data_IF_461996568820
#
_entry.id   IF_461996568820
#
_cell.length_a   1.000
_cell.length_b   1.000
_cell.length_c   1.000
_cell.angle_alpha   90.00
_cell.angle_beta   90.00
_cell.angle_gamma   90.00
#
_symmetry.space_group_name_H-M   'P 1'
#
loop_
_entity.id
_entity.type
_entity.pdbx_description
1 polymer ?
#
# COMPACT_ATOMS: atom_id res chain seq x y z
N UNK A 1 15.48 26.91 -1.15
CA UNK A 1 13.88 25.99 -1.60
C UNK A 1 14.45 26.46 -3.32
N UNK A 2 14.95 27.36 -3.74
CA UNK A 2 14.82 27.97 -5.09
C UNK A 2 15.90 27.44 -5.86
N UNK A 3 16.89 26.73 -5.22
CA UNK A 3 18.14 26.62 -6.13
C UNK A 3 17.87 24.79 -6.01
N UNK A 4 17.18 24.00 -5.67
CA UNK A 4 16.63 22.63 -5.68
C UNK A 4 15.37 22.20 -6.14
N UNK A 5 14.32 23.03 -7.00
CA UNK A 5 13.55 23.10 -7.88
C UNK A 5 14.57 23.87 -8.92
N UNK A 6 15.71 23.62 -9.26
CA UNK A 6 16.43 23.73 -10.84
C UNK A 6 15.90 23.07 -11.83
N UNK A 7 14.73 22.46 -11.62
CA UNK A 7 14.03 21.61 -13.12
C UNK A 7 13.46 23.17 -14.00
N UNK A 8 14.47 23.67 -14.61
CA UNK A 8 14.35 24.81 -15.15
C UNK A 8 12.93 24.53 -15.75
N UNK A 9 11.86 25.59 -15.79
CA UNK A 9 10.21 26.13 -16.02
C UNK A 9 10.11 25.14 -17.87
N UNK A 10 11.37 25.30 -18.10
CA UNK A 10 11.66 24.92 -19.66
C UNK A 10 11.69 23.15 -19.41
N UNK A 11 12.36 22.14 -18.64
CA UNK A 11 11.71 20.78 -18.57
C UNK A 11 10.46 20.89 -17.93
N UNK A 12 9.72 21.10 -17.08
CA UNK A 12 8.54 20.98 -16.70
C UNK A 12 7.89 20.98 -17.93
N UNK A 13 7.97 22.07 -18.42
CA UNK A 13 6.80 22.64 -19.60
C UNK A 13 7.09 21.82 -20.77
N UNK A 14 8.30 20.84 -21.20
CA UNK A 14 8.71 20.03 -21.69
C UNK A 14 7.85 18.54 -21.34
N UNK A 15 7.98 17.87 -19.77
CA UNK A 15 7.26 17.08 -19.92
C UNK A 15 5.69 17.50 -19.85
N UNK A 16 5.24 18.27 -19.17
CA UNK A 16 4.03 18.57 -19.60
C UNK A 16 3.73 18.23 -20.45
N UNK A 17 4.12 19.12 -22.03
CA UNK A 17 3.73 19.36 -23.13
C UNK A 17 3.93 17.56 -24.25
N UNK A 18 4.21 16.48 -23.27
CA UNK A 18 4.61 15.13 -23.38
C UNK A 18 3.05 14.37 -23.18
N UNK A 19 2.46 14.71 -22.20
CA UNK A 19 1.25 14.09 -21.44
C UNK A 19 0.29 14.33 -22.22
N UNK A 20 -0.72 13.10 -22.58
CA UNK A 20 -2.33 13.24 -23.34
C UNK A 20 -2.97 14.31 -22.14
N UNK A 21 -2.58 14.15 -20.97
CA UNK A 21 -3.56 14.12 -19.84
C UNK A 21 -3.47 15.69 -19.71
N UNK A 22 -2.23 16.70 -19.95
CA UNK A 22 -1.81 17.87 -19.73
C UNK A 22 -2.54 18.79 -21.24
N UNK A 23 -2.63 18.08 -22.13
CA UNK A 23 -3.47 19.03 -22.99
C UNK A 23 -5.20 19.28 -22.48
N UNK A 24 -5.22 18.73 -21.73
CA UNK A 24 -7.00 18.98 -21.64
C UNK A 24 -7.27 20.18 -19.89
N UNK A 25 -5.43 20.50 -19.32
CA UNK A 25 -5.79 21.19 -18.28
C UNK A 25 -6.13 22.64 -18.57
N UNK A 26 -6.54 23.70 -17.85
CA UNK A 26 -6.74 25.09 -18.42
C UNK A 26 -5.58 25.74 -18.64
N UNK A 27 -5.48 26.59 -19.47
CA UNK A 27 -4.16 27.47 -20.06
C UNK A 27 -3.06 27.20 -18.87
N UNK A 28 -1.71 26.81 -19.20
CA UNK A 28 -0.71 27.03 -18.04
C UNK A 28 -0.55 28.57 -17.37
N UNK A 29 -0.43 28.22 -16.17
CA UNK A 29 0.07 29.90 -14.78
C UNK A 29 0.51 30.64 -15.89
N UNK A 30 0.47 31.83 -15.95
CA UNK A 30 1.74 33.04 -16.71
C UNK A 30 2.89 32.98 -15.70
N UNK A 31 3.99 33.30 -16.42
CA UNK A 31 5.29 33.13 -15.85
C UNK A 31 5.21 34.43 -14.54
N UNK A 32 4.47 35.18 -14.72
CA UNK A 32 4.12 36.22 -13.50
C UNK A 32 3.24 35.96 -12.47
N UNK A 33 2.52 35.47 -13.19
CA UNK A 33 1.28 34.33 -12.00
C UNK A 33 1.85 33.81 -10.71
N UNK A 34 2.91 32.73 -11.12
CA UNK A 34 3.91 31.92 -10.78
C UNK A 34 4.53 32.30 -9.87
N UNK A 35 4.79 33.56 -10.40
CA UNK A 35 5.81 34.36 -9.41
C UNK A 35 5.41 34.84 -8.31
N UNK A 36 4.21 35.36 -8.29
CA UNK A 36 3.30 36.11 -7.36
C UNK A 36 2.65 34.64 -6.04
N UNK A 37 2.73 33.53 -6.75
CA UNK A 37 2.31 32.33 -6.47
C UNK A 37 3.70 32.17 -5.06
N UNK A 38 4.77 31.88 -6.00
CA UNK A 38 6.10 31.63 -5.36
C UNK A 38 6.32 32.74 -4.29
N UNK A 39 6.23 33.71 -4.46
CA UNK A 39 6.04 35.09 -3.61
C UNK A 39 5.36 34.60 -2.60
N UNK A 40 3.95 34.67 -2.41
CA UNK A 40 2.69 34.33 -1.65
C UNK A 40 3.31 33.20 -0.87
N UNK A 41 4.05 31.80 -1.54
CA UNK A 41 3.93 30.47 -0.06
C UNK A 41 5.33 31.36 0.37
N UNK A 42 6.29 31.55 0.17
CA UNK A 42 7.73 32.42 0.99
C UNK A 42 7.24 33.06 1.52
N UNK A 43 6.14 34.31 1.71
CA UNK A 43 5.88 35.12 2.82
C UNK A 43 4.75 34.62 3.75
N UNK A 44 4.27 33.28 3.52
CA UNK A 44 3.06 32.97 4.59
C UNK A 44 3.44 31.51 4.99
N UNK A 45 4.65 30.93 4.72
CA UNK A 45 4.89 29.59 5.10
C UNK A 45 5.65 29.69 5.91
N UNK A 46 5.52 29.24 7.40
CA UNK A 46 6.47 28.73 8.41
C UNK A 46 7.94 28.30 8.29
N UNK A 47 8.34 29.32 9.37
CA UNK A 47 9.95 28.76 9.06
C UNK A 47 10.37 27.47 9.12
N UNK A 48 9.60 26.95 10.43
CA UNK A 48 9.66 25.02 10.19
C UNK A 48 8.55 24.85 10.53
N UNK A 49 8.08 23.87 10.14
CA UNK A 49 7.16 22.78 10.43
C UNK A 49 6.73 22.43 11.89
N UNK A 50 5.39 22.45 12.53
CA UNK A 50 5.29 22.26 13.92
C UNK A 50 5.45 20.56 14.30
N UNK A 51 6.46 20.27 15.10
CA UNK A 51 6.96 19.15 15.72
C UNK A 51 5.54 18.11 16.24
N UNK A 52 5.24 17.01 15.63
CA UNK A 52 4.50 16.11 15.88
C UNK A 52 4.14 16.32 17.56
N UNK A 53 3.65 16.12 18.54
CA UNK A 53 3.31 15.38 19.86
C UNK A 53 2.15 14.54 19.71
N UNK A 54 2.58 13.29 20.05
CA UNK A 54 2.32 12.03 20.93
C UNK A 54 0.81 12.65 21.38
N UNK A 55 -0.37 12.03 21.27
CA UNK A 55 -1.56 12.06 22.58
C UNK A 55 -0.94 11.51 23.82
N UNK A 56 -0.10 10.31 24.00
CA UNK A 56 0.52 9.82 25.06
C UNK A 56 2.09 9.03 24.74
N UNK A 57 3.62 9.17 25.78
CA UNK A 57 4.46 8.29 24.95
C UNK A 57 4.16 6.93 24.91
N UNK A 58 4.69 6.11 23.74
CA UNK A 58 4.69 5.02 23.55
C UNK A 58 5.50 4.13 24.57
N UNK A 59 5.00 3.07 25.51
CA UNK A 59 5.81 2.09 25.44
C UNK A 59 6.79 1.64 24.94
N UNK A 60 7.67 1.08 25.07
CA UNK A 60 8.59 0.85 24.02
C UNK A 60 9.04 -0.76 24.30
N UNK A 61 9.27 -1.56 23.31
CA UNK A 61 9.02 -3.40 23.32
C UNK A 61 8.46 -4.01 24.28
N UNK A 62 6.85 -3.97 24.07
CA UNK A 62 5.83 -4.71 24.37
C UNK A 62 6.53 -5.77 24.68
N UNK A 63 6.18 -6.68 26.12
CA UNK A 63 7.01 -8.25 26.92
C UNK A 63 5.88 -8.74 25.79
N UNK A 64 4.71 -8.41 25.40
CA UNK A 64 3.64 -9.79 24.74
C UNK A 64 3.61 -9.68 23.20
N UNK A 65 4.90 -8.91 22.88
CA UNK A 65 5.12 -9.20 20.94
C UNK A 65 6.88 -9.69 21.51
N UNK A 66 7.11 -10.94 20.66
CA UNK A 66 8.26 -11.10 20.47
C UNK A 66 8.47 -10.83 19.04
N UNK A 67 9.49 -10.21 18.81
CA UNK A 67 10.95 -9.52 17.32
C UNK A 67 11.49 -10.28 16.89
N UNK A 68 11.44 -10.26 15.57
CA UNK A 68 12.65 -11.50 15.02
C UNK A 68 12.95 -11.46 13.76
N UNK A 69 13.94 -11.62 12.76
CA UNK A 69 13.88 -11.92 11.63
C UNK A 69 12.80 -12.93 10.88
N UNK A 70 12.24 -12.58 10.07
CA UNK A 70 11.34 -14.06 9.11
C UNK A 70 12.21 -14.93 9.55
N UNK A 71 13.26 -14.87 8.57
CA UNK A 71 14.48 -15.83 7.97
C UNK A 71 16.00 -14.93 8.44
N UNK A 72 16.71 -15.59 9.58
CA UNK A 72 17.36 -15.12 9.79
C UNK A 72 18.54 -14.98 8.26
N UNK A 73 19.25 -13.98 8.00
CA UNK A 73 20.43 -13.61 6.96
C UNK A 73 19.86 -13.71 5.59
N UNK A 74 18.94 -13.68 5.63
CA UNK A 74 17.56 -13.65 4.26
C UNK A 74 18.56 -12.48 3.01
N UNK A 75 19.58 -13.09 2.11
CA UNK A 75 20.08 -12.38 1.59
C UNK A 75 18.89 -11.59 0.28
N UNK A 76 18.49 -10.45 0.54
CA UNK A 76 17.46 -9.42 -0.73
C UNK A 76 18.11 -8.16 -0.86
N UNK A 77 17.83 -7.61 -1.69
CA UNK A 77 18.08 -6.00 -1.42
C UNK A 77 16.93 -5.01 0.17
N UNK A 78 16.52 -5.42 0.09
CA UNK A 78 15.50 -4.81 1.13
C UNK A 78 14.66 -3.87 0.29
N UNK A 79 13.93 -4.24 -0.75
CA UNK A 79 12.91 -4.07 -1.94
C UNK A 79 12.20 -4.93 -1.73
N UNK A 80 11.40 -5.20 -0.15
CA UNK A 80 9.96 -5.98 0.02
C UNK A 80 8.59 -5.09 -1.12
N UNK A 81 8.24 -5.67 -2.31
CA UNK A 81 6.90 -5.06 -3.11
C UNK A 81 5.50 -5.81 -2.50
N UNK A 82 5.85 -7.66 -2.29
CA UNK A 82 5.01 -8.00 -2.40
C UNK A 82 5.02 -9.24 -0.72
N UNK A 83 3.71 -9.09 0.24
CA UNK A 83 4.34 -9.96 1.34
C UNK A 83 2.32 -10.56 1.43
N UNK A 84 2.28 -11.65 1.58
CA UNK A 84 1.21 -12.02 1.84
C UNK A 84 1.09 -13.64 2.34
N UNK A 85 0.18 -14.37 3.06
CA UNK A 85 0.07 -15.20 3.88
C UNK A 85 -1.06 -15.71 3.43
N UNK A 86 -1.31 -17.48 2.94
CA UNK A 86 -2.03 -18.09 2.58
C UNK A 86 -2.27 -19.29 3.95
N UNK A 87 -3.26 -19.18 4.79
CA UNK A 87 -3.98 -19.42 5.85
C UNK A 87 -4.10 -21.14 5.70
N UNK A 88 -4.70 -21.15 4.62
CA UNK A 88 -5.29 -22.65 4.04
C UNK A 88 -3.98 -23.48 3.32
N UNK A 89 -3.02 -23.46 2.91
CA UNK A 89 -1.91 -23.63 2.60
C UNK A 89 -0.89 -23.48 3.71
N UNK A 90 -0.48 -22.95 4.52
CA UNK A 90 0.15 -22.36 5.38
C UNK A 90 1.04 -22.19 4.73
N UNK A 91 1.35 -21.06 3.66
CA UNK A 91 2.33 -20.58 3.09
C UNK A 91 2.59 -18.85 3.24
N UNK A 92 3.78 -18.32 3.60
CA UNK A 92 4.25 -17.22 3.23
C UNK A 92 4.86 -16.88 1.81
N UNK A 93 4.39 -15.63 1.30
CA UNK A 93 4.80 -15.46 -0.17
C UNK A 93 5.31 -14.33 -0.15
N UNK A 94 6.57 -14.15 -0.17
CA UNK A 94 7.54 -12.61 0.05
C UNK A 94 8.62 -12.50 -1.32
N UNK A 95 7.76 -11.08 -2.07
CA UNK A 95 8.15 -10.81 -3.36
C UNK A 95 9.19 -9.77 -3.47
N UNK A 96 10.20 -9.38 -3.69
CA UNK A 96 11.77 -8.76 -4.47
C UNK A 96 11.82 -8.30 -5.44
N UNK A 97 11.95 -6.76 -5.45
CA UNK A 97 12.19 -6.15 -6.37
C UNK A 97 13.04 -6.20 -7.19
N UNK A 98 14.45 -6.24 -6.30
CA UNK A 98 15.88 -5.80 -6.71
C UNK A 98 16.03 -7.25 -7.61
N UNK A 99 15.55 -8.57 -7.26
CA UNK A 99 16.16 -9.71 -8.19
C UNK A 99 14.68 -10.11 -8.30
N UNK A 100 13.60 -9.46 -8.86
CA UNK A 100 12.32 -9.81 -9.75
C UNK A 100 12.22 -11.49 -8.74
N UNK A 101 11.85 -11.33 -8.01
CA UNK A 101 12.24 -12.72 -6.92
C UNK A 101 10.67 -13.35 -6.17
N UNK A 102 10.32 -14.32 -6.67
CA UNK A 102 8.86 -14.83 -5.60
C UNK A 102 9.64 -15.94 -4.62
N UNK A 103 9.31 -15.77 -3.46
CA UNK A 103 9.83 -17.03 -2.33
C UNK A 103 8.70 -17.13 -1.81
N UNK A 104 8.57 -18.78 -1.51
CA UNK A 104 7.46 -18.99 -0.60
C UNK A 104 8.03 -19.88 0.35
N UNK A 105 7.42 -19.46 1.58
CA UNK A 105 8.02 -20.02 3.07
C UNK A 105 7.00 -21.14 2.96
N UNK A 106 7.15 -22.19 4.38
CA UNK A 106 5.81 -22.56 4.91
C UNK A 106 6.08 -21.65 6.00
N UNK A 107 4.67 -22.38 6.95
CA UNK A 107 4.71 -21.58 8.09
C UNK A 107 5.72 -21.49 9.33
N UNK A 108 6.42 -22.79 9.25
CA UNK A 108 7.81 -23.23 10.03
C UNK A 108 9.29 -22.05 9.49
N UNK A 109 9.15 -21.16 8.39
CA UNK A 109 9.70 -20.46 8.14
C UNK A 109 10.50 -21.40 7.23
N UNK A 110 10.73 -22.75 6.78
CA UNK A 110 11.72 -23.27 5.49
C UNK A 110 11.22 -22.41 4.27
N UNK A 111 11.59 -22.31 3.86
CA UNK A 111 11.98 -22.29 2.04
C UNK A 111 11.80 -22.95 0.93
N UNK A 112 10.23 -23.44 0.54
CA UNK A 112 9.71 -23.61 -0.45
C UNK A 112 10.05 -24.03 -1.66
N UNK A 113 9.89 -22.61 -2.00
CA UNK A 113 10.11 -22.38 -3.58
C UNK A 113 10.84 -21.05 -3.94
N UNK A 114 11.78 -20.82 -4.63
CA UNK A 114 12.11 -19.78 -5.09
C UNK A 114 11.81 -19.15 -6.65
N UNK A 115 11.64 -18.29 -7.18
CA UNK A 115 11.20 -17.79 -8.39
C UNK A 115 11.75 -16.94 -8.86
N UNK A 116 12.36 -16.76 -10.37
CA UNK A 116 12.32 -15.40 -10.57
C UNK A 116 11.36 -15.07 -11.49
N UNK A 117 10.72 -13.97 -11.62
CA UNK A 117 9.70 -13.52 -12.42
C UNK A 117 10.57 -12.75 -13.35
N UNK A 118 9.18 -12.44 -14.51
CA UNK A 118 9.64 -11.33 -15.18
C UNK A 118 9.82 -9.74 -15.16
N UNK A 119 9.31 -9.95 -14.23
CA UNK A 119 9.31 -8.22 -13.28
C UNK A 119 9.26 -8.44 -11.72
N UNK A 120 9.34 -6.61 -11.04
CA UNK A 120 9.16 -7.31 -10.04
C UNK A 120 7.68 -7.66 -9.31
N UNK A 121 6.89 -8.22 -8.80
CA UNK A 121 6.04 -8.68 -8.10
C UNK A 121 5.49 -7.40 -6.81
N UNK A 122 4.58 -7.29 -7.60
CA UNK A 122 3.49 -6.19 -6.45
C UNK A 122 2.68 -6.85 -5.75
N UNK A 123 1.77 -8.12 -6.05
CA UNK A 123 0.25 -8.60 -5.55
C UNK A 123 0.25 -9.84 -5.71
N UNK A 124 -0.29 -10.84 -5.54
CA UNK A 124 -1.19 -12.13 -5.56
C UNK A 124 -2.06 -12.38 -5.03
N UNK A 125 -2.91 -13.21 -5.92
CA UNK A 125 -4.07 -14.36 -5.30
C UNK A 125 -3.59 -15.67 -5.54
N UNK A 126 -3.70 -16.13 -4.57
CA UNK A 126 -3.63 -17.93 -4.61
C UNK A 126 -5.08 -18.58 -5.10
N UNK A 127 -5.27 -19.55 -5.64
CA UNK A 127 -6.02 -19.90 -6.23
C UNK A 127 -5.65 -21.52 -6.55
N UNK A 128 -6.31 -22.55 -5.15
CA UNK A 128 -5.99 -24.09 -5.52
C UNK A 128 -4.90 -24.10 -5.47
N UNK A 129 -4.23 -24.88 -6.57
CA UNK A 129 -2.71 -25.26 -6.44
C UNK A 129 -2.05 -24.42 -7.71
N UNK A 130 -2.51 -22.69 -7.43
CA UNK A 130 -1.61 -21.91 -8.22
C UNK A 130 -1.82 -20.69 -7.85
N UNK A 131 -0.64 -20.14 -8.33
CA UNK A 131 -1.09 -18.19 -7.53
C UNK A 131 -0.86 -17.51 -9.08
N UNK A 132 -1.31 -16.61 -8.90
CA UNK A 132 -1.78 -15.41 -10.09
C UNK A 132 -1.17 -14.46 -9.33
N UNK A 133 0.51 -13.83 -10.03
CA UNK A 133 1.19 -12.85 -9.70
C UNK A 133 0.76 -11.32 -10.03
N UNK A 134 0.82 -10.57 -9.75
CA UNK A 134 0.94 -9.08 -10.35
C UNK A 134 2.18 -8.80 -10.65
N UNK A 135 2.80 -8.60 -11.85
CA UNK A 135 3.92 -8.31 -12.05
C UNK A 135 3.69 -6.96 -12.71
N UNK A 136 4.88 -5.78 -11.82
CA UNK A 136 4.68 -4.42 -12.22
C UNK A 136 5.20 -3.80 -13.68
N UNK A 137 5.78 -4.74 -14.23
CA UNK A 137 6.71 -4.55 -15.44
C UNK A 137 8.06 -3.56 -15.16
N UNK A 138 8.15 -2.22 -14.74
CA UNK A 138 8.63 -1.25 -14.43
C UNK A 138 8.47 -0.64 -12.75
N UNK A 139 9.14 -1.13 -11.96
CA UNK A 139 8.90 -0.51 -10.14
C UNK A 139 8.69 1.08 -10.76
N UNK A 140 9.59 1.54 -11.06
CA UNK A 140 9.97 3.42 -10.88
C UNK A 140 8.66 4.12 -11.57
N UNK A 141 8.42 5.10 -11.40
CA UNK A 141 7.14 5.93 -11.73
C UNK A 141 7.36 5.94 -13.58
N UNK A 142 6.46 5.46 -14.22
CA UNK A 142 6.05 5.29 -15.49
C UNK A 142 4.81 5.39 -17.07
N UNK A 143 4.51 5.28 -17.43
CA UNK A 143 3.63 4.98 -18.42
C UNK A 143 3.71 3.82 -19.34
N UNK A 144 5.14 3.25 -19.36
CA UNK A 144 4.81 2.00 -20.07
C UNK A 144 4.25 1.12 -19.72
N UNK A 145 3.54 -0.02 -21.04
CA UNK A 145 2.57 -0.79 -20.66
C UNK A 145 3.31 -2.22 -20.63
N UNK A 146 3.94 -2.23 -19.76
CA UNK A 146 4.74 -3.64 -19.55
C UNK A 146 4.70 -4.81 -18.19
N UNK A 147 3.00 -4.10 -17.23
CA UNK A 147 2.28 -5.21 -16.23
C UNK A 147 1.92 -6.47 -16.82
N UNK A 148 2.16 -7.06 -16.26
CA UNK A 148 1.61 -8.77 -16.59
C UNK A 148 0.64 -9.21 -15.42
N UNK A 149 0.00 -10.02 -15.47
CA UNK A 149 -0.80 -10.88 -14.36
C UNK A 149 -0.51 -12.15 -15.17
N UNK A 150 0.31 -13.33 -14.00
CA UNK A 150 0.80 -14.12 -14.82
C UNK A 150 0.62 -15.46 -13.74
N UNK A 151 0.05 -16.20 -14.01
CA UNK A 151 -0.30 -18.12 -13.76
C UNK A 151 0.97 -18.46 -13.68
N UNK A 152 1.13 -19.21 -12.05
CA UNK A 152 2.66 -20.03 -12.18
C UNK A 152 1.20 -21.29 -11.08
N UNK A 153 1.47 -22.50 -11.56
CA UNK A 153 1.51 -23.64 -11.05
C UNK A 153 2.40 -24.55 -10.06
N UNK A 154 2.04 -24.85 -8.91
CA UNK A 154 2.56 -25.61 -7.82
C UNK A 154 2.64 -27.09 -8.38
N UNK A 155 4.22 -27.39 -8.61
CA UNK A 155 4.48 -28.72 -8.94
C UNK A 155 4.90 -29.86 -7.52
N UNK A 156 3.93 -30.32 -7.15
CA UNK A 156 3.56 -30.77 -5.99
C UNK A 156 3.67 -29.45 -4.54
N UNK A 157 4.13 -29.86 -3.40
CA UNK A 157 4.20 -28.72 -2.49
C UNK A 157 4.69 -27.41 -2.70
N UNK A 158 6.15 -27.89 -3.30
CA UNK A 158 7.29 -27.12 -2.69
C UNK A 158 7.70 -26.16 -4.24
N UNK A 159 7.13 -26.16 -5.48
CA UNK A 159 7.61 -25.66 -6.50
C UNK A 159 7.04 -24.88 -8.09
N UNK A 160 6.84 -23.94 -7.75
CA UNK A 160 6.31 -23.19 -9.15
C UNK A 160 6.40 -23.24 -10.07
N UNK A 161 5.90 -23.05 -11.32
CA UNK A 161 6.43 -23.70 -12.07
C UNK A 161 5.34 -23.10 -13.38
N UNK A 162 5.52 -23.62 -14.77
CA UNK A 162 4.37 -23.13 -15.95
C UNK A 162 3.98 -21.76 -16.13
N UNK A 163 5.14 -20.55 -16.05
CA UNK A 163 3.89 -19.75 -16.54
C UNK A 163 3.19 -19.12 -17.25
N UNK A 164 2.15 -18.60 -17.15
CA UNK A 164 1.03 -18.61 -18.43
C UNK A 164 0.63 -17.03 -17.86
N UNK A 165 0.77 -16.17 -19.39
CA UNK A 165 0.34 -14.55 -18.76
C UNK A 165 -1.28 -14.87 -19.25
N UNK A 166 -2.20 -14.09 -18.35
CA UNK A 166 -3.19 -14.35 -18.57
C UNK A 166 -3.59 -12.96 -19.15
N UNK A 167 -3.03 -12.02 -18.76
CA UNK A 167 -3.58 -10.50 -19.16
C UNK A 167 -1.88 -9.65 -19.38
N UNK A 168 -1.69 -8.92 -19.79
CA UNK A 168 -0.28 -8.34 -20.51
C UNK A 168 -0.83 -6.83 -20.39
N UNK A 169 0.11 -5.59 -20.76
CA UNK A 169 -0.04 -4.62 -21.37
C UNK A 169 -0.38 -3.67 -20.28
N UNK A 170 -0.42 -3.84 -19.12
CA UNK A 170 -0.71 -3.32 -18.07
C UNK A 170 -0.01 -2.28 -17.21
N UNK A 171 -0.14 -0.95 -17.05
CA UNK A 171 0.14 0.43 -16.68
C UNK A 171 0.73 0.57 -15.13
N UNK A 172 1.90 -0.09 -15.02
CA UNK A 172 2.38 0.18 -13.58
C UNK A 172 1.32 -0.90 -12.49
N UNK A 173 0.85 -1.94 -12.50
CA UNK A 173 0.23 -2.95 -11.83
C UNK A 173 0.50 -2.65 -10.47
N UNK A 174 -0.42 -2.61 -9.41
CA UNK A 174 -0.12 -2.42 -8.37
C UNK A 174 -0.63 -3.54 -7.07
N UNK A 175 -2.26 -3.55 -7.19
CA UNK A 175 -2.80 -4.40 -6.34
C UNK A 175 -4.06 -5.61 -7.67
N UNK A 176 -4.85 -6.77 -7.22
CA UNK A 176 -5.38 -7.15 -7.77
C UNK A 176 -6.30 -8.27 -6.86
N UNK A 177 -7.65 -7.89 -7.37
CA UNK A 177 -8.67 -8.93 -6.87
C UNK A 177 -9.04 -9.88 -7.88
N UNK A 178 -10.11 -10.74 -7.80
CA UNK A 178 -10.80 -11.26 -8.74
C UNK A 178 -12.43 -11.57 -7.74
N UNK A 179 -13.38 -11.38 -8.47
CA UNK A 179 -14.78 -11.41 -7.44
C UNK A 179 -15.60 -11.43 -9.17
N UNK A 180 -16.38 -12.73 -8.74
CA UNK A 180 -18.35 -12.82 -9.59
C UNK A 180 -19.19 -11.71 -9.22
N UNK A 181 -18.54 -10.37 -9.89
CA UNK A 181 -19.83 -9.15 -9.85
C UNK A 181 -20.91 -9.63 -10.82
N UNK A 182 -21.05 -10.04 -11.25
CA UNK A 182 -22.40 -10.56 -12.84
C UNK A 182 -23.29 -11.99 -11.62
N UNK A 183 -22.78 -12.53 -10.91
CA UNK A 183 -23.54 -14.01 -10.31
C UNK A 183 -23.26 -14.70 -11.03
N UNK A 184 -22.05 -15.20 -12.20
CA UNK A 184 -22.65 -15.78 -13.00
C UNK A 184 -21.34 -17.15 -13.04
N UNK A 185 -21.04 -17.25 -11.96
CA UNK A 185 -19.68 -18.41 -11.53
C UNK A 185 -18.54 -18.17 -12.07
N UNK A 186 -18.54 -16.68 -12.56
CA UNK A 186 -16.94 -16.78 -13.63
C UNK A 186 -16.44 -15.21 -12.82
N UNK A 187 -15.19 -15.41 -12.11
CA UNK A 187 -14.51 -14.10 -11.45
C UNK A 187 -13.55 -13.17 -12.57
N UNK A 188 -14.23 -11.94 -12.52
CA UNK A 188 -13.43 -10.80 -13.40
C UNK A 188 -12.30 -10.32 -12.26
N UNK A 189 -11.20 -10.17 -13.11
CA UNK A 189 -10.29 -9.17 -12.68
C UNK A 189 -10.53 -7.85 -12.33
N UNK A 190 -10.24 -7.26 -11.11
CA UNK A 190 -10.12 -5.68 -10.81
C UNK A 190 -8.56 -5.48 -10.26
N UNK A 191 -8.26 -4.42 -11.45
CA UNK A 191 -6.58 -4.36 -11.54
C UNK A 191 -6.68 -2.45 -11.49
N UNK A 192 -5.69 -2.41 -10.04
CA UNK A 192 -5.07 -0.85 -9.72
C UNK A 192 -4.00 -0.88 -10.86
N UNK A 193 -4.21 -0.22 -11.80
CA UNK A 193 -3.03 0.42 -12.66
C UNK A 193 -2.51 1.56 -12.23
N UNK A 194 -1.63 1.45 -11.38
CA UNK A 194 -1.19 2.82 -10.58
C UNK A 194 -0.52 3.80 -11.87
N UNK A 195 0.45 3.37 -12.72
CA UNK A 195 0.91 4.11 -13.83
C UNK A 195 1.92 5.40 -13.59
N UNK A 196 1.78 6.61 -14.01
CA UNK A 196 2.47 8.01 -13.41
C UNK A 196 1.55 8.75 -13.96
N UNK A 197 1.78 9.37 -15.43
CA UNK A 197 0.35 10.12 -15.86
C UNK A 197 -0.52 9.38 -16.35
N UNK A 198 -0.31 8.10 -16.81
CA UNK A 198 -1.53 7.70 -17.25
C UNK A 198 -1.65 6.77 -15.89
N UNK A 199 -2.87 5.92 -15.75
CA UNK A 199 -3.08 4.83 -14.74
C UNK A 199 -4.86 4.87 -14.53
N UNK A 200 -5.04 3.51 -14.21
CA UNK A 200 -6.62 3.54 -14.61
C UNK A 200 -6.96 2.43 -13.30
N UNK A 201 -8.44 2.07 -12.96
CA UNK A 201 -8.89 1.16 -12.11
C UNK A 201 -9.39 0.51 -13.26
N UNK A 202 -9.26 -0.75 -13.30
CA UNK A 202 -9.86 -1.50 -14.67
C UNK A 202 -10.50 -2.66 -14.25
N UNK A 203 -11.42 -3.25 -14.69
CA UNK A 203 -11.93 -4.67 -15.34
C UNK A 203 -11.98 -5.53 -16.00
N UNK A 204 -11.38 -6.51 -15.89
CA UNK A 204 -10.99 -7.74 -17.05
C UNK A 204 -11.91 -9.16 -16.78
N UNK A 205 -13.00 -8.72 -17.74
CA UNK A 205 -13.40 -9.90 -18.03
C UNK A 205 -13.21 -11.11 -19.09
N UNK A 206 -12.99 -12.38 -19.07
CA UNK A 206 -13.11 -13.29 -19.70
C UNK A 206 -14.36 -13.71 -20.75
N UNK A 207 -13.77 -13.45 -22.02
CA UNK A 207 -14.66 -13.82 -23.38
C UNK A 207 -14.97 -15.15 -23.62
N UNK A 208 -13.94 -16.15 -23.19
CA UNK A 208 -14.16 -17.23 -23.87
C UNK A 208 -12.58 -17.49 -24.52
N UNK A 209 -11.58 -16.49 -24.89
CA UNK A 209 -10.82 -16.21 -25.28
C UNK A 209 -9.48 -15.95 -24.86
N UNK A 210 -9.79 -14.35 -24.72
CA UNK A 210 -9.22 -13.85 -23.41
C UNK A 210 -9.92 -12.67 -22.95
N UNK A 211 -9.01 -12.10 -22.10
CA UNK A 211 -9.29 -10.96 -20.84
C UNK A 211 -9.58 -9.67 -21.58
N UNK A 212 -11.17 -9.35 -21.55
CA UNK A 212 -11.35 -7.85 -22.15
C UNK A 212 -11.52 -6.81 -20.96
N UNK A 213 -10.55 -6.10 -21.78
CA UNK A 213 -10.07 -4.67 -20.77
C UNK A 213 -11.67 -3.60 -20.72
N UNK A 214 -12.08 -3.37 -19.42
CA UNK A 214 -12.91 -2.39 -19.19
C UNK A 214 -12.84 -1.23 -17.86
N UNK A 215 -12.58 -0.18 -18.44
CA UNK A 215 -12.09 1.20 -17.67
C UNK A 215 -13.04 1.65 -16.80
N UNK A 216 -13.06 1.18 -15.48
CA UNK A 216 -13.90 1.42 -14.37
C UNK A 216 -13.71 3.34 -14.00
N UNK A 217 -12.51 3.79 -13.81
CA UNK A 217 -11.83 5.06 -13.89
C UNK A 217 -10.43 5.01 -14.58
N UNK A 218 -10.19 6.00 -15.56
CA UNK A 218 -9.20 6.41 -15.75
C UNK A 218 -8.03 7.68 -15.73
N UNK A 219 -8.47 7.92 -14.14
CA UNK A 219 -7.19 8.46 -13.84
C UNK A 219 -5.95 7.64 -13.00
N UNK A 220 -4.90 8.09 -12.77
CA UNK A 220 -3.89 7.72 -12.61
C UNK A 220 -3.98 7.75 -10.89
N UNK A 221 -2.84 6.50 -10.30
CA UNK A 221 -2.52 6.43 -9.12
C UNK A 221 -3.97 5.75 -7.94
N UNK A 222 -5.21 4.60 -8.99
CA UNK A 222 -5.61 3.62 -8.20
C UNK A 222 -4.11 2.75 -7.25
N UNK A 223 -4.29 2.95 -6.10
CA UNK A 223 -3.28 2.18 -5.13
C UNK A 223 -3.98 1.02 -4.17
N UNK A 224 -5.14 0.85 -4.40
CA UNK A 224 -5.95 -0.07 -3.44
C UNK A 224 -7.19 0.04 -3.79
N UNK A 225 -7.95 -1.07 -3.44
CA UNK A 225 -9.74 -0.74 -3.51
C UNK A 225 -9.98 -2.05 -2.54
N UNK A 226 -11.61 -1.78 -1.85
CA UNK A 226 -12.21 -3.08 -1.28
C UNK A 226 -13.44 -3.23 -1.83
N UNK A 227 -14.07 -4.76 -2.13
CA UNK A 227 -15.15 -5.14 -2.48
C UNK A 227 -16.56 -5.21 -1.45
N UNK A 228 -17.38 -4.24 -1.03
CA UNK A 228 -18.25 -4.30 -0.11
C UNK A 228 -19.77 -3.91 -1.05
N UNK A 229 -20.42 -4.78 -0.22
CA UNK A 229 -21.78 -4.00 -0.85
C UNK A 229 -22.30 -3.05 -0.10
N UNK A 230 -22.08 -1.49 -0.03
CA UNK A 230 -22.06 -0.37 -0.10
C UNK A 230 -23.41 0.27 -0.09
N UNK A 231 -24.05 -0.18 -0.94
CA UNK A 231 -25.57 0.44 -0.73
C UNK A 231 -26.68 -0.63 -0.67
N UNK A 232 -26.10 -1.55 -0.18
CA UNK A 232 -27.08 -2.80 1.20
C UNK A 232 -27.88 -3.16 -0.16
N UNK A 233 -28.00 -3.08 -1.44
CA UNK A 233 -28.83 -3.94 -2.84
C UNK A 233 -28.41 -5.43 -3.03
N UNK A 234 -27.62 -6.01 -2.54
CA UNK A 234 -26.81 -7.32 -2.40
C UNK A 234 -26.17 -7.46 -3.59
N UNK A 235 -25.78 -6.07 -4.55
CA UNK A 235 -24.69 -6.09 -5.45
C UNK A 235 -23.30 -5.61 -4.95
N UNK A 236 -22.27 -6.38 -5.09
CA UNK A 236 -20.85 -5.94 -4.51
C UNK A 236 -20.32 -4.66 -5.14
N UNK A 237 -20.05 -3.78 -4.68
CA UNK A 237 -19.41 -2.21 -4.90
C UNK A 237 -17.83 -2.54 -4.69
N UNK A 238 -17.54 -1.02 -5.55
CA UNK A 238 -16.00 -0.97 -5.29
C UNK A 238 -15.56 0.02 -4.78
N UNK A 239 -14.55 0.55 -3.03
CA UNK A 239 -14.29 1.23 -2.52
C UNK A 239 -13.10 1.51 -2.91
N UNK A 240 -12.36 2.21 -4.07
CA UNK A 240 -10.74 3.01 -4.52
C UNK A 240 -10.39 4.14 -3.75
N UNK A 241 -9.17 3.79 -2.92
CA UNK A 241 -8.30 4.88 -2.88
C UNK A 241 -7.52 4.97 -4.12
N UNK A 242 -7.39 6.65 -4.77
CA UNK A 242 -6.70 7.53 -5.53
C UNK A 242 -5.67 7.87 -4.87
N UNK A 243 -4.19 7.48 -5.11
CA UNK A 243 -3.11 8.28 -4.15
C UNK A 243 -2.25 9.41 -5.52
N UNK A 244 -2.38 9.89 -6.21
CA UNK A 244 -1.80 10.59 -7.08
C UNK A 244 -2.77 11.77 -7.44
N UNK A 245 -2.28 12.89 -7.85
CA UNK A 245 -2.63 14.11 -8.27
C UNK A 245 -3.79 14.36 -7.34
N UNK A 246 -5.27 13.66 -7.49
CA UNK A 246 -6.82 14.04 -6.93
C UNK A 246 -6.50 13.25 -5.91
N UNK A 247 -5.82 12.73 -4.68
CA UNK A 247 -5.98 12.08 -3.64
C UNK A 247 -7.39 11.91 -3.02
N UNK A 248 -8.11 11.19 -3.13
CA UNK A 248 -9.63 10.80 -2.73
C UNK A 248 -9.68 8.91 -2.97
N UNK A 249 -10.65 8.56 -2.08
CA UNK A 249 -11.70 7.39 -1.86
C UNK A 249 -12.98 7.31 -2.54
N UNK A 250 -13.48 6.84 -3.37
CA UNK A 250 -14.42 6.76 -4.23
C UNK A 250 -15.23 5.69 -4.50
N UNK A 251 -16.52 5.45 -3.82
CA UNK A 251 -17.52 4.69 -4.17
C UNK A 251 -17.93 4.24 -5.92
N UNK A 252 -18.01 3.06 -6.29
CA UNK A 252 -18.40 2.60 -7.59
C UNK A 252 -19.54 2.22 -7.28
N UNK A 253 -20.27 2.14 -7.86
CA UNK A 253 -21.47 1.41 -7.86
C UNK A 253 -21.91 0.31 -8.60
N UNK A 254 -22.38 -1.19 -8.05
CA UNK A 254 -22.28 -1.98 -8.87
C UNK A 254 -24.02 -1.82 -9.36
N UNK A 255 -24.13 -2.13 -10.55
CA UNK A 255 -25.60 -2.14 -11.56
C UNK A 255 -26.37 -3.47 -11.13
N UNK A 256 -25.17 -4.71 -10.33
CA UNK A 256 -26.29 -5.64 -10.05
C UNK A 256 -25.52 -7.04 -11.57
N UNK A 257 -24.62 -5.98 -12.56
CA UNK A 257 -24.16 -6.76 -13.71
C UNK A 257 -23.03 -6.60 -14.20
N UNK A 258 -22.32 -6.20 -12.73
CA UNK A 258 -20.73 -6.27 -12.99
C UNK A 258 -20.12 -4.52 -13.79
N UNK A 259 -21.45 -3.60 -13.36
CA UNK A 259 -21.16 -2.53 -14.53
C UNK A 259 -21.12 -0.97 -13.43
N UNK A 260 -19.78 -0.56 -13.64
CA UNK A 260 -19.71 0.57 -12.18
C UNK A 260 -19.82 1.96 -12.77
N UNK A 261 -19.72 2.41 -14.33
CA UNK A 261 -19.88 3.69 -15.01
C UNK A 261 -21.16 4.06 -14.65
N UNK A 262 -22.20 3.52 -13.96
CA UNK A 262 -23.26 4.88 -13.28
C UNK A 262 -23.32 5.54 -12.70
N UNK A 263 -22.81 4.78 -11.55
CA UNK A 263 -22.69 5.99 -10.42
C UNK A 263 -21.27 6.14 -9.56
N UNK A 264 -20.47 7.08 -9.09
CA UNK A 264 -19.92 7.14 -8.52
C UNK A 264 -19.95 8.37 -7.62
N UNK A 265 -19.13 7.73 -6.41
CA UNK A 265 -19.11 8.95 -5.51
C UNK A 265 -17.83 9.05 -4.36
N UNK A 266 -17.68 10.47 -4.21
CA UNK A 266 -16.40 10.56 -3.11
C UNK A 266 -16.87 10.06 -1.95
N UNK A 267 -16.08 9.65 -1.61
CA UNK A 267 -16.12 9.34 0.27
C UNK A 267 -15.39 10.07 1.27
N UNK A 268 -14.32 10.53 0.71
CA UNK A 268 -13.54 11.25 1.03
C UNK A 268 -12.29 11.85 -0.02
N UNK A 269 -11.81 13.33 0.38
CA UNK A 269 -10.29 13.91 -0.33
C UNK A 269 -9.97 14.18 0.22
N UNK A 270 -8.78 14.09 -0.12
CA UNK A 270 -7.40 14.52 0.98
C UNK A 270 -6.48 15.85 -0.26
N UNK A 271 -5.49 16.47 1.37
CA UNK A 271 -5.15 17.48 0.10
C UNK A 271 -3.98 16.70 -0.19
N UNK A 272 -3.30 17.16 -1.52
CA UNK A 272 -2.25 16.44 -2.20
C UNK A 272 -1.18 16.23 -1.65
N UNK A 273 -0.90 16.74 -0.65
CA UNK A 273 0.24 16.90 0.05
C UNK A 273 0.15 15.83 1.06
N UNK A 274 -0.94 15.21 1.46
CA UNK A 274 -0.89 13.92 2.48
C UNK A 274 -0.24 12.79 1.91
N UNK A 275 0.14 12.57 0.85
CA UNK A 275 0.63 11.11 0.18
C UNK A 275 0.34 10.44 0.69
N UNK A 276 -1.02 9.71 0.33
CA UNK A 276 -2.14 9.06 0.67
C UNK A 276 -1.09 7.71 0.47
N UNK A 277 -1.36 6.45 1.30
CA UNK A 277 -0.42 5.26 1.08
C UNK A 277 -1.51 4.10 1.42
N UNK A 278 -2.53 4.01 2.19
CA UNK A 278 -3.62 2.84 2.17
C UNK A 278 -4.63 3.35 2.61
N UNK A 279 -5.17 2.14 2.70
CA UNK A 279 -6.90 2.69 3.61
C UNK A 279 -7.13 0.86 3.53
N UNK A 280 -8.18 0.75 4.22
CA UNK A 280 -8.80 -0.48 4.84
C UNK A 280 -10.33 -0.43 5.70
N UNK A 281 -11.38 -1.13 5.09
CA UNK A 281 -12.68 -0.57 5.80
C UNK A 281 -12.64 -1.54 6.92
N UNK A 282 -13.37 -1.34 7.91
CA UNK A 282 -13.91 -2.15 9.39
C UNK A 282 -14.72 -1.41 10.38
N UNK A 283 -15.26 -2.19 11.11
CA UNK A 283 -16.56 -1.43 11.95
C UNK A 283 -15.94 -0.81 13.13
N UNK A 284 -15.70 0.13 14.24
CA UNK A 284 -14.25 0.24 14.74
C UNK A 284 -15.32 0.27 15.71
N UNK A 285 -16.84 0.91 15.56
CA UNK A 285 -17.84 1.36 16.73
C UNK A 285 -18.53 0.42 17.12
N UNK A 286 -19.00 -1.15 16.38
CA UNK A 286 -19.33 -2.06 16.52
C UNK A 286 -21.50 -1.75 15.92
N UNK A 287 -21.22 -0.49 14.58
CA UNK A 287 -22.61 -0.49 14.82
C UNK A 287 -23.16 -0.83 13.52
N UNK A 288 -22.08 -1.67 12.96
CA UNK A 288 -22.48 -2.90 11.67
C UNK A 288 -22.34 -1.27 9.97
N UNK A 289 -21.71 -0.62 10.36
CA UNK A 289 -21.32 0.33 9.01
C UNK A 289 -19.70 0.33 9.16
N UNK A 290 -19.61 -0.04 7.90
CA UNK A 290 -17.46 0.01 7.90
C UNK A 290 -17.25 1.06 7.91
N UNK A 291 -16.16 1.69 9.10
CA UNK A 291 -15.75 2.85 8.76
C UNK A 291 -14.17 3.17 7.93
N UNK A 292 -13.75 4.03 7.76
CA UNK A 292 -12.84 3.95 6.60
C UNK A 292 -11.32 4.24 7.67
N UNK A 293 -10.16 3.32 8.17
CA UNK A 293 -9.00 3.44 8.40
C UNK A 293 -7.98 3.88 6.83
N UNK A 294 -7.41 4.88 6.93
CA UNK A 294 -6.94 5.58 6.40
C UNK A 294 -5.56 6.21 6.50
N UNK A 295 -4.22 5.87 5.84
CA UNK A 295 -2.82 6.11 5.86
C UNK A 295 -2.33 6.89 5.03
N UNK A 296 -1.59 8.03 5.75
CA UNK A 296 -0.70 8.83 4.62
C UNK A 296 0.70 9.19 5.30
N UNK A 297 1.49 9.16 4.57
CA UNK A 297 3.00 9.53 5.08
C UNK A 297 3.69 9.23 3.50
N UNK A 298 3.57 9.21 2.37
CA UNK A 298 4.72 9.33 0.83
C UNK A 298 4.97 10.88 1.55
N UNK A 299 6.45 10.44 1.67
CA UNK A 299 7.18 11.87 1.57
C UNK A 299 8.62 11.62 0.53
N UNK A 300 8.27 10.67 -0.63
CA UNK A 300 9.44 10.45 -1.38
C UNK A 300 10.03 11.38 -2.83
N UNK A 301 8.16 12.43 -3.07
CA UNK A 301 8.45 12.66 -4.33
C UNK A 301 9.16 14.47 -4.06
N UNK A 302 8.47 15.16 -3.38
CA UNK A 302 8.72 16.59 -2.94
C UNK A 302 10.10 16.72 -2.33
N UNK A 303 9.92 16.21 -1.01
CA UNK A 303 10.86 16.97 0.32
C UNK A 303 10.61 15.93 1.38
N UNK A 304 11.81 15.39 1.64
CA UNK A 304 12.28 14.29 2.79
C UNK A 304 12.09 14.75 4.35
N UNK A 305 11.62 15.76 4.58
CA UNK A 305 11.16 16.57 5.73
C UNK A 305 9.69 16.29 6.38
N UNK A 306 9.97 15.83 7.86
CA UNK A 306 8.92 15.69 8.32
C UNK A 306 7.72 16.40 8.66
N UNK A 307 6.45 15.61 8.10
CA UNK A 307 5.18 16.30 7.97
C UNK A 307 4.29 16.12 9.25
N UNK A 308 4.06 16.93 9.99
CA UNK A 308 2.72 16.64 11.21
C UNK A 308 1.42 16.24 10.91
N UNK A 309 0.85 16.38 9.87
CA UNK A 309 -0.24 15.91 8.82
C UNK A 309 0.07 14.35 8.92
N UNK A 310 1.12 13.31 8.63
CA UNK A 310 1.08 12.40 8.23
C UNK A 310 0.91 11.48 9.24
N UNK A 311 -0.34 10.54 9.44
CA UNK A 311 -0.24 9.11 10.37
C UNK A 311 -1.32 8.52 9.74
N UNK A 312 -2.14 7.67 10.79
CA UNK A 312 -3.31 6.92 10.84
C UNK A 312 -4.48 7.44 11.29
N UNK A 313 -5.71 7.56 9.96
CA UNK A 313 -7.07 7.86 10.91
C UNK A 313 -8.43 7.38 10.82
N UNK A 314 -9.11 7.42 11.24
CA UNK A 314 -10.54 6.63 11.20
C UNK A 314 -11.37 7.36 10.68
N UNK A 315 -11.97 7.10 9.68
CA UNK A 315 -13.21 8.10 9.40
C UNK A 315 -14.16 6.77 9.76
N UNK A 316 -15.18 7.82 10.55
CA UNK A 316 -16.50 6.89 10.90
C UNK A 316 -17.93 7.66 9.82
N UNK A 317 -18.30 6.38 9.63
CA UNK A 317 -19.00 6.42 8.68
C UNK A 317 -20.70 6.55 9.41
N UNK A 318 -21.73 7.32 8.86
CA UNK A 318 -22.78 7.88 9.92
C UNK A 318 -23.86 7.05 9.51
N UNK A 319 -23.48 5.79 8.55
CA UNK A 319 -24.59 4.54 8.52
C UNK A 319 -24.88 5.02 7.04
N UNK A 320 -24.62 6.06 6.55
CA UNK A 320 -25.19 6.63 4.67
C UNK A 320 -24.13 6.87 4.15
N UNK A 321 -22.92 6.05 4.38
CA UNK A 321 -21.95 6.52 3.32
C UNK A 321 -21.05 7.95 3.35
N UNK A 322 -21.55 8.46 4.75
CA UNK A 322 -20.79 10.32 4.85
C UNK A 322 -20.23 9.51 6.07
N UNK A 323 -18.52 10.00 5.69
CA UNK A 323 -17.48 10.00 6.96
C UNK A 323 -16.94 10.74 7.04
N UNK A 324 -16.42 11.22 8.67
CA UNK A 324 -15.73 12.41 9.53
C UNK A 324 -15.09 11.55 10.31
N UNK A 325 -13.85 12.59 9.98
CA UNK A 325 -12.40 12.14 10.95
C UNK A 325 -13.09 11.93 12.10
N UNK A 326 -12.82 10.67 13.13
CA UNK A 326 -12.97 10.64 14.47
C UNK A 326 -11.84 10.69 15.33
N UNK A 327 -10.74 9.71 14.58
CA UNK A 327 -9.71 9.58 15.51
C UNK A 327 -8.19 10.20 14.16
N UNK A 328 -7.04 10.60 15.09
CA UNK A 328 -5.98 11.27 14.28
C UNK A 328 -4.89 10.54 15.07
N UNK A 329 -3.51 9.72 14.57
CA UNK A 329 -2.93 9.39 15.35
C UNK A 329 -1.29 9.54 13.99
N UNK A 330 -0.86 10.57 15.10
CA UNK A 330 0.23 11.19 13.96
C UNK A 330 1.76 10.16 13.90
N UNK A 331 2.24 9.53 12.97
CA UNK A 331 3.05 9.19 12.78
C UNK A 331 4.01 9.76 11.47
N UNK A 332 4.88 9.93 11.51
CA UNK A 332 6.02 10.40 10.63
C UNK A 332 6.37 9.37 9.73
N UNK A 333 5.61 9.53 7.82
CA UNK A 333 5.98 8.56 7.24
C UNK A 333 5.59 7.68 7.29
N UNK A 334 4.30 7.30 8.00
CA UNK A 334 2.88 5.99 7.92
C UNK A 334 2.74 5.90 6.15
N UNK A 335 3.25 4.39 6.28
CA UNK A 335 3.09 3.45 4.71
C UNK A 335 1.65 2.75 5.01
N UNK A 336 1.37 1.89 6.01
CA UNK A 336 0.84 1.15 6.03
C UNK A 336 0.20 0.54 7.58
N UNK A 337 -1.12 -0.19 7.90
CA UNK A 337 -1.47 -0.70 8.62
C UNK A 337 -2.29 -1.86 8.69
N UNK A 338 -2.61 -2.66 9.76
CA UNK A 338 -3.38 -4.05 9.63
C UNK A 338 -4.11 -3.53 11.05
N UNK A 339 -5.32 -4.13 11.02
CA UNK A 339 -6.54 -3.84 11.93
C UNK A 339 -6.67 -5.01 12.31
N UNK A 340 -6.80 -5.38 13.39
CA UNK A 340 -7.67 -6.61 14.32
C UNK A 340 -7.88 -6.41 15.72
N UNK A 341 -8.34 -7.58 16.12
CA UNK A 341 -8.62 -7.51 17.71
C UNK A 341 -6.83 -8.51 18.03
N UNK A 342 -5.79 -7.87 18.08
CA UNK A 342 -4.77 -8.83 18.36
C UNK A 342 -4.45 -9.14 20.37
N UNK A 343 -5.66 -8.61 20.72
CA UNK A 343 -5.38 -9.05 21.94
C UNK A 343 -6.86 -9.39 22.58
N UNK A 344 -7.51 -9.71 21.93
CA UNK A 344 -8.83 -10.18 21.69
C UNK A 344 -9.99 -9.90 23.08
N UNK A 345 -10.01 -8.55 22.82
CA UNK A 345 -10.57 -8.04 24.15
C UNK A 345 -12.08 -7.25 23.44
N UNK A 346 -12.30 -7.90 22.03
CA UNK A 346 -13.32 -7.10 21.28
C UNK A 346 -13.55 -6.07 20.68
N UNK A 347 -12.16 -5.02 21.11
CA UNK A 347 -12.11 -3.47 20.13
C UNK A 347 -11.10 -4.43 18.85
N UNK A 348 -10.74 -3.22 18.22
CA UNK A 348 -10.31 -3.44 16.88
C UNK A 348 -8.77 -2.54 17.02
N UNK A 349 -7.52 -3.31 17.35
CA UNK A 349 -6.73 -2.16 17.63
C UNK A 349 -5.91 -2.12 16.27
N UNK A 350 -4.76 -0.91 15.72
CA UNK A 350 -4.10 -0.65 14.97
C UNK A 350 -2.60 -0.88 14.93
N UNK A 351 -1.82 -1.94 14.14
CA UNK A 351 -0.23 -2.11 14.44
C UNK A 351 -0.38 -0.94 12.95
N UNK A 352 0.48 -0.07 13.09
CA UNK A 352 0.57 0.47 11.51
C UNK A 352 2.75 0.99 11.10
N UNK A 353 3.03 0.70 10.21
CA UNK A 353 4.73 0.82 9.96
C UNK A 353 4.51 2.52 9.39
N UNK A 354 6.01 2.63 9.36
CA UNK A 354 6.47 3.63 8.59
C UNK A 354 7.85 3.63 7.56
N UNK A 355 7.58 4.19 6.62
CA UNK A 355 8.73 4.08 5.63
C UNK A 355 9.95 5.51 5.24
N UNK A 356 9.17 7.01 6.15
CA UNK A 356 9.85 7.66 6.74
C UNK A 356 9.82 8.40 7.87
N UNK A 357 10.02 7.84 9.10
CA UNK A 357 9.61 7.45 10.26
C UNK A 357 11.03 8.85 10.55
N UNK A 358 10.63 9.58 11.80
CA UNK A 358 12.00 10.27 12.26
C UNK A 358 13.16 9.37 12.67
N UNK A 359 13.80 8.63 11.79
CA UNK A 359 15.05 7.79 12.44
C UNK A 359 16.34 8.75 12.82
N UNK A 360 16.28 9.82 13.03
CA UNK A 360 17.51 11.14 13.91
C UNK A 360 16.95 10.78 15.74
N UNK A 361 15.60 10.86 15.71
CA UNK A 361 14.93 11.44 16.88
C UNK A 361 14.18 10.54 17.32
N UNK A 362 13.33 9.94 17.05
CA UNK A 362 12.66 8.19 17.24
C UNK A 362 12.43 7.32 16.02
N UNK A 363 13.46 6.76 15.95
CA UNK A 363 13.44 5.75 14.90
C UNK A 363 12.80 4.22 15.41
N UNK A 364 12.38 3.99 16.80
CA UNK A 364 11.53 2.95 17.05
C UNK A 364 9.88 3.48 16.92
N UNK A 365 9.15 4.51 16.37
CA UNK A 365 7.87 4.91 15.79
C UNK A 365 7.99 4.48 14.49
N UNK A 366 9.19 3.74 13.72
CA UNK A 366 8.94 3.54 12.56
C UNK A 366 8.02 1.95 13.10
N UNK A 367 7.74 1.58 13.45
CA UNK A 367 6.69 0.53 13.65
C UNK A 367 5.91 1.30 14.79
N UNK A 368 4.23 1.12 15.20
CA UNK A 368 3.85 1.38 16.36
C UNK A 368 2.69 0.02 16.83
N UNK A 369 2.59 0.12 17.52
CA UNK A 369 0.87 -1.07 17.75
C UNK A 369 0.39 -0.04 18.70
N UNK A 370 -0.78 0.73 18.07
CA UNK A 370 -1.87 0.94 19.32
C UNK A 370 -3.13 0.28 19.43
N UNK A 371 -3.19 -0.05 20.80
CA UNK A 371 -4.14 -0.70 21.66
C UNK A 371 -5.17 -0.01 21.69
N UNK A 372 -6.57 -0.51 21.25
CA UNK A 372 -7.80 0.04 21.10
C UNK A 372 -8.52 -0.13 22.94
N UNK A 373 -8.65 0.92 23.68
CA UNK A 373 -9.21 1.12 24.77
C UNK A 373 -10.25 1.39 25.03
N UNK A 374 -11.03 1.31 23.71
CA UNK A 374 -12.93 1.69 23.95
C UNK A 374 -12.78 2.84 23.12
N UNK A 375 -13.78 3.64 22.64
CA UNK A 375 -14.16 5.03 23.00
C UNK A 375 -12.94 5.68 21.45
N UNK A 376 -12.37 5.25 20.46
CA UNK A 376 -11.55 6.03 19.47
C UNK A 376 -10.02 5.87 20.61
N UNK A 377 -10.46 5.53 21.52
CA UNK A 377 -8.86 5.49 22.94
C UNK A 377 -7.95 4.66 22.53
N UNK A 378 -6.58 4.91 22.17
CA UNK A 378 -5.40 4.21 22.11
C UNK A 378 -4.64 4.46 22.70
N UNK A 379 -3.48 3.26 23.40
CA UNK A 379 -2.89 3.33 23.75
C UNK A 379 -1.61 2.99 23.30
N UNK A 380 -0.36 3.74 22.75
CA UNK A 380 0.71 3.50 21.87
C UNK A 380 1.92 2.68 22.35
N UNK A 381 2.50 1.91 21.43
CA UNK A 381 3.54 0.91 22.16
C UNK A 381 4.47 0.89 20.78
N UNK A 382 5.79 1.27 20.80
CA UNK A 382 6.64 1.53 19.89
C UNK A 382 7.70 -0.05 20.17
N UNK A 383 8.64 -0.34 19.00
CA UNK A 383 9.36 -1.21 18.69
C UNK A 383 10.61 -0.85 18.44
N UNK A 384 11.77 -1.12 19.19
CA UNK A 384 13.13 -1.06 18.99
C UNK A 384 13.35 -1.19 17.43
N UNK A 385 13.78 -2.43 17.13
CA UNK A 385 13.52 -3.10 16.12
C UNK A 385 13.05 -2.16 15.07
N UNK A 386 12.36 -1.46 15.03
CA UNK A 386 12.05 -0.75 14.17
C UNK A 386 12.94 0.60 13.73
N UNK A 387 14.09 1.03 14.01
CA UNK A 387 15.24 1.45 13.71
C UNK A 387 16.25 0.54 12.68
N UNK A 388 15.57 -0.68 12.28
CA UNK A 388 16.75 -1.22 11.16
C UNK A 388 16.72 -1.26 9.75
N UNK A 389 15.22 -0.78 9.79
CA UNK A 389 14.79 -0.79 8.44
C UNK A 389 13.48 0.30 7.99
N UNK A 390 13.23 0.86 6.47
CA UNK A 390 11.89 1.65 6.11
C UNK A 390 11.07 0.59 5.79
N UNK A 391 10.12 0.54 6.70
CA UNK A 391 8.50 -0.74 7.00
C UNK A 391 7.64 -0.02 6.27
N UNK A 392 7.67 -0.59 5.23
CA UNK A 392 6.04 -0.69 3.98
C UNK A 392 5.25 -1.33 4.52
N UNK A 393 5.29 -2.54 4.36
CA UNK A 393 4.07 -4.13 4.31
C UNK A 393 3.97 -4.09 5.11
N UNK A 394 2.78 -5.07 5.40
CA UNK A 394 2.60 -6.41 6.37
C UNK A 394 1.57 -7.46 5.97
N UNK A 395 1.39 -8.26 6.44
CA UNK A 395 0.71 -9.28 6.51
C UNK A 395 0.30 -9.84 7.78
N UNK A 396 -0.57 -10.71 8.31
CA UNK A 396 -1.38 -10.99 9.78
C UNK A 396 -1.21 -12.62 8.97
N UNK A 397 -1.05 -13.40 10.24
CA UNK A 397 -1.91 -14.86 9.71
C UNK A 397 -1.22 -15.09 11.31
N UNK A 398 -2.01 -16.44 11.91
CA UNK A 398 -1.82 -17.33 13.16
C UNK A 398 -0.94 -18.18 12.75
N UNK A 399 0.54 -17.79 12.56
CA UNK A 399 1.56 -18.66 12.04
C UNK A 399 2.24 -19.85 12.96
N UNK A 400 2.12 -19.66 14.31
CA UNK A 400 2.60 -20.44 15.10
C UNK A 400 1.41 -21.56 15.93
N UNK A 401 -0.18 -21.26 15.53
CA UNK A 401 -1.13 -21.50 15.80
C UNK A 401 -1.74 -21.70 16.84
N UNK A 402 -0.96 -20.68 17.78
CA UNK A 402 -1.52 -20.65 19.14
C UNK A 402 -3.33 -19.90 19.36
N UNK A 403 -3.78 -19.79 18.53
CA UNK A 403 -5.10 -18.80 18.48
C UNK A 403 -4.52 -17.36 18.19
N UNK A 404 -3.39 -16.86 18.10
CA UNK A 404 -3.19 -15.29 18.43
C UNK A 404 -2.87 -15.13 16.61
N UNK A 405 -3.02 -13.81 16.40
CA UNK A 405 -2.47 -12.89 14.82
C UNK A 405 -1.16 -12.61 15.31
N UNK A 406 0.00 -13.76 14.76
CA UNK A 406 1.10 -12.89 14.53
C UNK A 406 1.51 -11.79 13.32
N UNK A 407 2.28 -10.83 13.10
CA UNK A 407 2.51 -10.23 12.02
C UNK A 407 3.90 -10.16 11.74
N UNK A 408 3.65 -10.19 9.91
CA UNK A 408 5.12 -9.79 9.22
C UNK A 408 5.36 -8.62 8.61
N UNK A 409 6.56 -8.06 9.01
CA UNK A 409 7.04 -6.99 8.02
C UNK A 409 7.42 -6.45 7.25
N UNK A 410 7.37 -6.35 6.27
CA UNK A 410 8.45 -6.08 4.62
C UNK A 410 9.18 -4.51 5.19
N UNK A 411 10.44 -4.84 4.53
CA UNK A 411 11.13 -3.27 4.28
C UNK A 411 10.93 -3.13 2.79
N UNK A 412 10.88 -1.56 2.63
CA UNK A 412 11.19 -1.28 1.48
C UNK A 412 11.85 0.08 1.40
N UNK A 413 13.35 0.08 1.88
CA UNK A 413 14.37 0.81 1.91
C UNK A 413 14.78 1.47 0.41
N UNK A 414 13.99 2.67 0.28
CA UNK A 414 14.32 3.67 -0.97
C UNK A 414 15.87 3.86 -1.25
N UNK A 415 16.42 4.18 0.40
CA UNK A 415 17.79 4.56 0.00
C UNK A 415 18.69 3.70 -0.72
N UNK A 416 18.03 1.74 -0.78
CA UNK A 416 18.56 0.87 -1.62
C UNK A 416 18.15 1.26 -3.04
N UNK A 417 16.68 1.44 -3.09
CA UNK A 417 16.36 1.88 -4.49
C UNK A 417 16.96 2.85 -5.26
N UNK A 418 17.51 3.97 -4.59
CA UNK A 418 18.71 5.03 -5.38
C UNK A 418 20.03 4.56 -6.03
N UNK A 419 20.26 3.22 -4.80
CA UNK A 419 21.32 2.69 -4.86
C UNK A 419 21.55 1.63 -5.51
N UNK A 420 20.47 1.07 -6.34
CA UNK A 420 20.45 -0.23 -6.98
C UNK A 420 19.90 0.29 -9.01
N UNK A 421 19.97 1.79 -8.74
CA UNK A 421 19.91 2.69 -9.96
C UNK A 421 21.55 3.03 -9.82
N UNK A 422 21.66 3.47 -8.95
CA UNK A 422 23.78 3.60 -9.20
C UNK A 422 24.70 2.28 -9.23
N UNK A 423 23.87 1.06 -8.85
CA UNK A 423 24.63 -0.44 -9.39
C UNK A 423 24.70 -0.36 -10.72
N UNK A 424 23.71 -0.12 -11.26
CA UNK A 424 23.67 -0.25 -12.47
C UNK A 424 25.11 0.71 -13.22
N UNK A 425 25.59 1.19 -12.65
CA UNK A 425 26.82 2.24 -12.78
C UNK A 425 28.09 2.13 -11.75
N UNK A 426 27.63 0.92 -11.33
CA UNK A 426 29.52 0.00 -10.63
C UNK A 426 29.44 0.63 -9.08
N UNK A 427 28.72 1.04 -8.47
CA UNK A 427 28.90 0.86 -7.00
C UNK A 427 28.63 -0.46 -5.91
N UNK A 428 29.64 -0.60 -4.74
CA UNK A 428 29.11 -1.69 -3.84
C UNK A 428 28.44 -1.69 -2.74
N UNK A 429 27.41 -2.83 -2.61
CA UNK A 429 26.71 -2.99 -1.76
C UNK A 429 27.01 -3.10 -0.63
N UNK A 430 26.65 -2.26 0.50
CA UNK A 430 26.02 -2.82 2.07
C UNK A 430 25.64 -3.83 2.57
N UNK A 431 26.13 -4.86 3.50
CA UNK A 431 25.56 -6.10 3.32
C UNK A 431 23.72 -5.41 4.11
N UNK A 432 23.12 -6.40 3.29
CA UNK A 432 21.48 -6.17 3.37
C UNK A 432 21.23 -6.64 5.12
N UNK A 433 20.72 -5.70 5.92
CA UNK A 433 19.98 -5.74 7.18
C UNK A 433 18.59 -6.75 6.74
N UNK A 434 18.15 -7.66 7.83
CA UNK A 434 16.85 -8.62 7.57
C UNK A 434 15.43 -7.77 7.13
N UNK A 435 15.25 -8.23 5.77
CA UNK A 435 14.04 -7.36 5.11
C UNK A 435 13.09 -7.52 5.24
N UNK A 436 12.65 -8.74 6.33
CA UNK A 436 11.31 -9.39 6.47
C UNK A 436 11.53 -9.47 7.90
N UNK A 437 10.32 -8.65 9.09
CA UNK A 437 10.33 -9.21 10.54
C UNK A 437 9.15 -9.70 10.77
N UNK A 438 9.29 -10.54 11.69
CA UNK A 438 8.14 -11.70 12.36
C UNK A 438 8.04 -10.83 13.93
N UNK A 439 7.06 -10.53 14.06
CA UNK A 439 6.32 -10.31 15.07
C UNK A 439 5.27 -11.37 15.78
N UNK A 440 6.09 -12.09 16.68
CA UNK A 440 4.98 -12.92 17.15
C UNK A 440 4.20 -12.61 18.49
N UNK A 441 3.17 -12.60 18.37
CA UNK A 441 2.05 -12.17 19.74
C UNK A 441 2.11 -13.30 21.04
N UNK A 442 2.36 -12.72 21.86
CA UNK A 442 2.44 -13.23 22.62
C UNK A 442 1.34 -13.03 24.34
N UNK A 443 0.11 -12.59 23.52
CA UNK A 443 -0.92 -11.78 24.48
C UNK A 443 -1.48 -12.69 25.47
N UNK A 444 -1.73 -14.10 24.80
CA UNK A 444 -2.06 -15.14 25.72
C UNK A 444 -0.89 -15.30 27.35
N UNK A 445 -0.10 -14.81 27.15
CA UNK A 445 0.74 -14.65 28.60
C UNK A 445 0.38 -13.27 29.47
N UNK A 446 0.31 -12.60 29.05
CA UNK A 446 -0.75 -11.60 29.73
C UNK A 446 -1.62 -11.86 30.79
#
# INVERSE_FOLDING_TARGET
MGKRLGVGMTSLAAEMSRSPYMAVLPKPVSEQDWQKIVAYYREHAPDSLPYQSLPAEPVLDPAFFKTGPLVPRLKSSAIITLLKTDSIHSRIFVGEAGSNTLRVFDWNRRLLSSLTLGSPPTDLIVEGDSVLVLESGILNPNDEPKGTLVKYEFAGADSLRSPRVLIDSLLRPVFVRQFDFEKNGTNEFVICEFGDNRGELALYKYDGSKYQRRIIDASPGPIRFEIRDMTGDGAPDIVALFAQGDERIVLFENDGKGNFSGRQRILARFPPVYGSMFFSMHDFNGDGSPDILYVNGDNYDYSRILKPYHGVRILENDGKNNFHERFFFPIYGAARAEVADFDKDGDLDILATSNFADFESHPERGIMYLENTGGYKFRPYAFSVASSNQWNLTATADLNKDGWLDVLIGAMDLGSVARFQQQYSGGTSEPAKDPVLFLENRMHAK
#
